data_IF_040469229956
#
_entry.id   IF_040469229956
#
_cell.length_a   1.000
_cell.length_b   1.000
_cell.length_c   1.000
_cell.angle_alpha   90.00
_cell.angle_beta   90.00
_cell.angle_gamma   90.00
#
_symmetry.space_group_name_H-M   'P 1'
#
loop_
_entity.id
_entity.type
_entity.pdbx_description
1 polymer ?
#
# COMPACT_ATOMS: atom_id res chain seq x y z
N UNK A 1 41.40 -12.45 11.67
CA UNK A 1 40.27 -12.79 12.96
C UNK A 1 39.32 -11.56 13.11
N UNK A 2 38.06 -11.51 12.39
CA UNK A 2 36.64 -10.53 11.99
C UNK A 2 36.99 -9.81 13.37
N UNK A 3 36.45 -8.41 13.07
CA UNK A 3 36.40 -7.99 14.68
C UNK A 3 34.59 -8.62 15.52
N UNK A 4 34.99 -9.11 16.49
CA UNK A 4 33.20 -9.46 17.11
C UNK A 4 32.10 -8.89 16.97
N UNK A 5 32.69 -7.24 16.83
CA UNK A 5 31.38 -5.96 16.63
C UNK A 5 30.72 -6.45 14.80
N UNK A 6 31.45 -6.33 14.13
CA UNK A 6 31.47 -6.47 12.67
C UNK A 6 31.06 -8.27 12.35
N UNK A 7 31.13 -9.02 12.80
CA UNK A 7 29.90 -10.34 12.90
C UNK A 7 28.70 -9.74 13.61
N UNK A 8 28.77 -9.11 14.78
CA UNK A 8 27.40 -9.07 15.33
C UNK A 8 26.20 -7.86 14.39
N UNK A 9 26.91 -6.80 13.86
CA UNK A 9 26.21 -6.23 12.98
C UNK A 9 25.69 -7.01 11.81
N UNK A 10 26.43 -7.97 11.10
CA UNK A 10 26.04 -8.79 9.83
C UNK A 10 25.17 -9.47 10.14
N UNK A 11 25.21 -10.24 11.85
CA UNK A 11 23.80 -11.28 11.79
C UNK A 11 22.69 -10.13 12.31
N UNK A 12 22.61 -9.14 12.70
CA UNK A 12 21.49 -8.47 12.78
C UNK A 12 20.93 -7.99 11.51
N UNK A 13 21.52 -7.35 10.51
CA UNK A 13 21.77 -7.11 8.98
C UNK A 13 20.50 -8.93 7.88
N UNK A 14 21.25 -9.60 8.69
CA UNK A 14 20.73 -10.64 7.87
C UNK A 14 19.51 -11.18 8.41
N UNK A 15 19.45 -11.32 10.05
CA UNK A 15 18.02 -11.19 10.14
C UNK A 15 16.66 -10.39 10.02
N UNK A 16 16.86 -9.23 9.83
CA UNK A 16 16.37 -8.15 9.58
C UNK A 16 16.06 -8.42 7.75
N UNK A 17 16.82 -8.65 7.26
CA UNK A 17 16.88 -9.32 5.35
C UNK A 17 15.71 -10.26 5.34
N UNK A 18 15.98 -11.46 6.01
CA UNK A 18 15.33 -13.14 6.45
C UNK A 18 13.80 -12.22 6.37
N UNK A 19 13.27 -11.55 7.50
CA UNK A 19 12.36 -10.98 7.84
C UNK A 19 11.29 -10.04 6.63
N UNK A 20 12.17 -9.77 5.80
CA UNK A 20 11.83 -9.10 4.16
C UNK A 20 11.36 -10.12 3.09
N UNK A 21 12.38 -10.89 3.16
CA UNK A 21 12.13 -12.13 2.19
C UNK A 21 11.16 -12.67 2.53
N UNK A 22 10.94 -13.52 3.80
CA UNK A 22 9.72 -14.27 3.63
C UNK A 22 8.34 -13.70 3.41
N UNK A 23 8.25 -12.59 2.63
CA UNK A 23 7.03 -12.42 1.95
C UNK A 23 7.10 -12.82 0.33
N UNK A 24 8.15 -13.63 -0.27
CA UNK A 24 7.66 -13.69 -1.65
C UNK A 24 7.75 -15.68 -1.60
N UNK A 25 6.60 -16.52 -0.99
CA UNK A 25 6.53 -17.39 -1.64
C UNK A 25 5.07 -17.27 -2.26
N UNK A 26 4.97 -17.09 -3.54
CA UNK A 26 3.91 -17.34 -4.37
C UNK A 26 4.42 -17.79 -5.83
N UNK A 27 4.23 -19.21 -5.57
CA UNK A 27 4.16 -20.11 -6.80
C UNK A 27 2.73 -20.11 -7.59
N UNK A 28 2.11 -19.43 -6.73
CA UNK A 28 0.18 -19.50 -7.82
C UNK A 28 0.24 -18.16 -8.06
N UNK A 29 -1.20 -18.26 -8.42
CA UNK A 29 -1.68 -16.95 -9.76
C UNK A 29 -1.82 -15.88 -9.44
N UNK A 30 -0.80 -15.07 -9.61
CA UNK A 30 -0.49 -13.74 -9.73
C UNK A 30 -1.69 -12.69 -10.10
N UNK A 31 -2.69 -12.18 -8.25
CA UNK A 31 -3.12 -11.75 -8.61
C UNK A 31 -3.18 -10.14 -8.97
N UNK A 32 -1.92 -9.67 -9.03
CA UNK A 32 -1.71 -8.10 -9.39
C UNK A 32 -1.64 -7.59 -11.03
N UNK A 33 -1.63 -8.63 -11.78
CA UNK A 33 -1.95 -8.96 -13.38
C UNK A 33 -3.02 -8.96 -13.40
N UNK A 34 -4.24 -9.92 -12.62
CA UNK A 34 -5.36 -9.89 -12.56
C UNK A 34 -5.62 -8.76 -12.64
N UNK A 35 -6.15 -8.08 -11.23
CA UNK A 35 -6.74 -6.77 -11.15
C UNK A 35 -5.96 -5.66 -11.81
N UNK A 36 -4.78 -5.70 -13.00
CA UNK A 36 -4.70 -4.78 -14.18
C UNK A 36 -6.02 -5.18 -15.06
N UNK A 37 -6.04 -6.26 -15.43
CA UNK A 37 -6.71 -6.93 -16.47
C UNK A 37 -8.02 -6.55 -16.44
N UNK A 38 -8.48 -6.98 -14.99
CA UNK A 38 -10.34 -6.74 -14.48
C UNK A 38 -10.17 -5.01 -14.58
N UNK A 39 -9.62 -4.03 -14.12
CA UNK A 39 -9.54 -2.75 -14.64
C UNK A 39 -9.88 -2.21 -15.77
N UNK A 40 -8.73 -2.73 -16.18
CA UNK A 40 -8.96 -2.54 -17.63
C UNK A 40 -10.52 -3.07 -18.50
N UNK A 41 -10.79 -4.46 -18.27
CA UNK A 41 -11.85 -5.15 -19.16
C UNK A 41 -13.10 -4.95 -18.54
N UNK A 42 -13.32 -4.69 -17.03
CA UNK A 42 -14.56 -4.14 -16.65
C UNK A 42 -14.29 -2.80 -15.89
N UNK A 43 -13.66 -1.54 -16.67
CA UNK A 43 -13.61 -0.47 -16.38
C UNK A 43 -15.20 0.47 -16.10
N UNK A 44 -15.84 0.22 -17.53
CA UNK A 44 -17.02 0.39 -17.89
C UNK A 44 -17.88 0.35 -16.21
N UNK A 45 -18.05 -0.72 -15.86
CA UNK A 45 -19.04 -1.49 -15.00
C UNK A 45 -18.51 -0.71 -13.32
N UNK A 46 -17.19 -0.95 -13.02
CA UNK A 46 -16.38 -0.31 -12.15
C UNK A 46 -15.50 0.86 -11.81
N UNK A 47 -16.03 1.80 -12.75
CA UNK A 47 -15.20 3.34 -12.72
C UNK A 47 -16.03 3.39 -11.37
N UNK A 48 -15.44 4.90 -10.67
CA UNK A 48 -15.77 5.45 -9.99
C UNK A 48 -16.27 6.86 -10.30
N UNK A 49 -17.45 7.51 -9.61
CA UNK A 49 -18.38 8.66 -10.04
C UNK A 49 -18.88 8.33 -10.54
N UNK A 50 -19.12 7.33 -11.08
CA UNK A 50 -20.02 6.69 -12.43
C UNK A 50 -21.65 6.07 -11.89
N UNK A 51 -22.85 5.94 -12.32
CA UNK A 51 -23.65 5.11 -12.19
C UNK A 51 -23.33 3.35 -12.38
N UNK A 52 -23.73 2.28 -12.03
CA UNK A 52 -23.49 1.21 -12.23
C UNK A 52 -23.94 0.92 -13.88
N UNK A 53 -23.19 -0.02 -14.12
CA UNK A 53 -23.64 -0.56 -15.69
C UNK A 53 -23.51 -1.81 -15.85
N UNK A 54 -24.25 -2.69 -16.42
CA UNK A 54 -23.99 -4.00 -16.73
C UNK A 54 -22.75 -4.46 -17.12
N UNK A 55 -21.90 -5.39 -16.61
CA UNK A 55 -20.39 -5.99 -16.93
C UNK A 55 -20.89 -6.55 -18.52
N UNK A 56 -19.64 -6.64 -19.07
CA UNK A 56 -19.32 -7.10 -20.69
C UNK A 56 -19.06 -9.00 -20.38
N UNK A 57 -19.25 -9.84 -21.17
CA UNK A 57 -19.30 -11.23 -20.87
C UNK A 57 -17.51 -11.59 -20.94
N UNK A 58 -16.79 -10.75 -21.62
CA UNK A 58 -15.52 -10.65 -20.91
C UNK A 58 -14.99 -10.45 -19.82
N UNK A 59 -15.55 -9.18 -19.10
CA UNK A 59 -15.55 -9.01 -17.91
C UNK A 59 -16.39 -10.16 -16.99
N UNK A 60 -17.25 -10.45 -16.89
CA UNK A 60 -17.90 -12.06 -16.34
C UNK A 60 -17.17 -12.95 -15.94
N UNK A 61 -16.13 -13.17 -17.35
CA UNK A 61 -15.44 -14.79 -17.34
C UNK A 61 -14.13 -13.91 -16.59
N UNK A 62 -14.01 -12.96 -16.40
CA UNK A 62 -12.32 -12.49 -15.89
C UNK A 62 -12.71 -12.77 -14.16
N UNK A 63 -13.92 -12.32 -13.65
CA UNK A 63 -14.05 -12.22 -12.32
C UNK A 63 -14.27 -13.64 -11.87
N UNK A 64 -14.65 -14.66 -12.73
CA UNK A 64 -14.74 -15.90 -12.63
C UNK A 64 -13.96 -16.66 -12.34
N UNK A 65 -12.79 -16.22 -12.95
CA UNK A 65 -11.56 -16.59 -13.02
C UNK A 65 -10.44 -16.49 -11.94
N UNK A 66 -10.81 -15.55 -11.36
CA UNK A 66 -9.89 -14.24 -10.50
C UNK A 66 -9.90 -14.76 -8.85
N UNK A 67 -8.89 -14.35 -8.25
CA UNK A 67 -9.11 -14.53 -6.69
C UNK A 67 -9.73 -13.53 -6.14
N UNK A 68 -10.90 -12.63 -6.34
CA UNK A 68 -11.20 -11.66 -5.11
C UNK A 68 -10.39 -11.14 -3.83
N UNK A 69 -10.71 -12.30 -3.15
CA UNK A 69 -10.04 -11.83 -2.17
C UNK A 69 -8.25 -11.43 -1.96
N UNK A 70 -7.85 -11.87 -2.85
CA UNK A 70 -5.83 -11.73 -3.47
C UNK A 70 -6.26 -10.15 -3.86
N UNK A 71 -6.96 -10.03 -5.19
CA UNK A 71 -7.27 -8.98 -5.89
C UNK A 71 -7.80 -7.57 -4.64
N UNK A 72 -8.73 -8.40 -3.85
CA UNK A 72 -8.97 -7.17 -2.62
C UNK A 72 -7.61 -6.70 -1.76
N UNK A 73 -6.76 -7.65 -1.65
CA UNK A 73 -5.60 -7.33 -0.55
C UNK A 73 -4.72 -6.11 -1.84
N UNK A 74 -4.71 -6.30 -2.34
CA UNK A 74 -3.71 -5.90 -3.80
C UNK A 74 -4.17 -4.82 -4.71
N UNK A 75 -5.68 -3.80 -4.09
CA UNK A 75 -6.27 -2.80 -4.59
C UNK A 75 -4.94 -1.71 -3.89
N UNK A 76 -4.52 -0.93 -4.38
CA UNK A 76 -4.12 0.40 -3.90
C UNK A 76 -4.97 1.40 -3.77
N UNK A 77 -3.83 2.64 -3.22
CA UNK A 77 -4.80 3.94 -3.10
C UNK A 77 -5.21 4.58 -4.27
N UNK A 78 -4.02 4.54 -5.06
CA UNK A 78 -4.18 5.11 -6.56
C UNK A 78 -5.43 4.32 -7.78
N UNK A 79 -5.64 2.94 -7.23
CA UNK A 79 -6.53 2.28 -7.60
C UNK A 79 -7.94 2.78 -7.21
N UNK A 80 -7.95 3.04 -5.80
CA UNK A 80 -9.35 3.70 -5.31
C UNK A 80 -9.76 5.03 -5.93
N UNK A 81 -8.31 5.99 -6.34
CA UNK A 81 -8.90 7.05 -6.91
C UNK A 81 -9.67 6.67 -8.87
N UNK A 82 -9.59 5.78 -8.91
CA UNK A 82 -10.13 5.69 -10.30
C UNK A 82 -11.49 4.62 -10.54
N UNK A 83 -11.39 3.89 -9.55
CA UNK A 83 -12.36 2.37 -9.45
C UNK A 83 -13.08 2.45 -7.94
N UNK A 84 -14.40 2.00 -8.07
CA UNK A 84 -14.87 1.75 -6.80
C UNK A 84 -15.55 0.33 -6.12
N UNK A 85 -14.35 0.02 -5.19
CA UNK A 85 -14.51 -1.24 -4.64
C UNK A 85 -15.85 -1.63 -4.32
N UNK A 86 -17.06 -0.53 -3.80
CA UNK A 86 -18.07 -1.30 -3.81
C UNK A 86 -18.56 -2.17 -4.70
N UNK A 87 -18.41 -0.79 -6.35
CA UNK A 87 -18.92 -1.70 -7.66
C UNK A 87 -18.36 -2.67 -7.77
N UNK A 88 -17.16 -2.74 -7.24
CA UNK A 88 -15.97 -4.31 -7.76
C UNK A 88 -16.55 -5.72 -7.14
N UNK A 89 -17.13 -5.53 -5.74
CA UNK A 89 -17.20 -6.12 -4.76
C UNK A 89 -18.81 -6.37 -5.18
N UNK A 90 -19.32 -5.62 -5.80
CA UNK A 90 -21.05 -5.95 -5.85
C UNK A 90 -20.99 -7.03 -7.49
N UNK A 91 -20.25 -7.15 -8.53
CA UNK A 91 -19.88 -7.12 -9.50
C UNK A 91 -19.43 -8.60 -9.06
N UNK A 92 -18.66 -8.67 -8.32
CA UNK A 92 -18.08 -10.50 -7.59
C UNK A 92 -19.19 -10.93 -7.09
N UNK A 93 -19.89 -10.31 -6.16
CA UNK A 93 -21.09 -10.97 -5.56
C UNK A 93 -22.00 -11.52 -6.94
N UNK A 94 -22.45 -10.81 -8.04
CA UNK A 94 -23.21 -11.07 -8.87
C UNK A 94 -22.61 -12.41 -10.44
N UNK A 95 -21.11 -12.51 -9.93
CA UNK A 95 -20.56 -13.38 -10.32
C UNK A 95 -20.65 -14.68 -9.70
N UNK A 96 -20.57 -15.13 -8.52
CA UNK A 96 -20.63 -15.95 -7.34
C UNK A 96 -19.29 -15.86 -7.01
N UNK A 97 -18.79 -14.79 -6.87
CA UNK A 97 -17.29 -14.51 -5.92
C UNK A 97 -16.62 -13.46 -5.31
N UNK A 98 -18.24 -13.62 -4.47
CA UNK A 98 -18.51 -12.72 -3.03
C UNK A 98 -17.31 -12.83 -2.36
N UNK A 99 -16.73 -11.59 -1.56
CA UNK A 99 -15.35 -11.85 -1.14
C UNK A 99 -15.90 -11.92 0.28
N UNK A 100 -15.61 -13.01 1.69
CA UNK A 100 -15.93 -13.13 2.39
C UNK A 100 -15.93 -12.06 3.28
N UNK A 101 -17.03 -11.73 4.43
CA UNK A 101 -17.11 -10.48 5.27
C UNK A 101 -16.08 -10.69 6.51
N UNK A 102 -16.04 -9.59 6.81
CA UNK A 102 -14.19 -8.90 7.52
C UNK A 102 -12.89 -9.26 7.01
N UNK A 103 -13.28 -9.77 5.43
CA UNK A 103 -11.73 -9.02 4.44
C UNK A 103 -11.77 -7.55 4.06
N UNK A 104 -10.52 -7.18 4.62
CA UNK A 104 -10.11 -5.88 4.35
C UNK A 104 -9.78 -5.55 2.82
N UNK A 105 -10.76 -4.62 2.29
CA UNK A 105 -10.79 -4.97 0.71
C UNK A 105 -10.45 -3.24 0.24
N UNK A 106 -8.91 -3.29 -0.19
CA UNK A 106 -8.68 -1.66 -0.90
C UNK A 106 -7.96 -1.12 0.51
N UNK A 107 -7.64 -0.09 0.67
CA UNK A 107 -6.85 0.73 1.20
C UNK A 107 -8.10 1.85 1.54
N UNK A 108 -8.03 1.64 2.87
CA UNK A 108 -8.42 3.06 3.53
C UNK A 108 -7.86 3.32 4.43
N UNK A 109 -6.89 4.02 4.01
CA UNK A 109 -5.53 4.80 4.82
C UNK A 109 -4.44 3.91 5.71
N UNK A 110 -4.40 2.99 5.22
CA UNK A 110 -3.27 2.11 5.81
C UNK A 110 -1.58 1.66 5.43
N UNK A 111 -1.04 2.74 4.06
CA UNK A 111 -0.46 2.36 3.58
C UNK A 111 0.84 3.16 3.15
N UNK A 112 0.09 4.51 3.30
CA UNK A 112 1.07 6.20 3.87
C UNK A 112 1.82 5.87 4.84
N UNK A 113 1.39 5.27 5.78
CA UNK A 113 2.16 5.51 7.12
C UNK A 113 2.98 4.35 7.03
N UNK A 114 2.69 3.01 6.86
CA UNK A 114 3.78 1.82 6.94
C UNK A 114 4.68 2.19 5.87
N UNK A 115 4.84 2.96 4.50
CA UNK A 115 5.46 3.00 3.24
C UNK A 115 6.29 4.41 3.80
N UNK A 116 5.53 5.51 4.00
CA UNK A 116 6.55 6.85 4.64
C UNK A 116 7.38 5.97 5.77
N UNK A 117 6.74 5.74 6.70
CA UNK A 117 7.72 4.95 8.12
C UNK A 117 8.76 3.94 7.78
N UNK A 118 8.49 3.38 6.98
CA UNK A 118 9.82 2.27 6.44
C UNK A 118 10.48 3.13 5.48
N UNK A 119 10.52 3.14 4.78
CA UNK A 119 11.26 4.32 3.94
C UNK A 119 11.93 5.36 4.67
N UNK A 120 11.34 6.19 5.50
CA UNK A 120 12.14 7.63 6.44
C UNK A 120 12.99 6.58 7.36
N UNK A 121 12.70 5.48 7.87
CA UNK A 121 13.04 5.00 9.03
C UNK A 121 14.38 4.28 8.43
N UNK A 122 14.43 3.59 7.30
CA UNK A 122 15.72 3.01 6.55
C UNK A 122 16.78 4.15 5.87
N UNK A 123 15.80 4.95 5.49
CA UNK A 123 17.10 6.57 5.13
C UNK A 123 17.36 6.96 6.02
N UNK A 124 16.87 7.07 7.39
CA UNK A 124 17.48 7.70 8.49
C UNK A 124 18.14 6.89 9.08
N UNK A 125 18.08 5.30 9.21
CA UNK A 125 19.06 4.64 9.74
C UNK A 125 20.78 4.70 8.74
N UNK A 126 20.27 5.01 7.04
CA UNK A 126 21.34 4.86 6.36
C UNK A 126 22.21 6.19 6.67
N UNK A 127 21.39 7.11 7.34
CA UNK A 127 21.82 9.09 7.50
C UNK A 127 22.90 8.69 8.49
N UNK A 128 22.27 8.25 9.58
CA UNK A 128 22.53 8.01 10.83
C UNK A 128 24.16 7.50 10.78
N UNK A 129 24.14 6.23 10.30
CA UNK A 129 25.33 5.02 9.66
C UNK A 129 26.09 5.90 9.13
N UNK A 130 25.88 6.95 8.24
CA UNK A 130 26.52 8.31 7.38
C UNK A 130 27.40 8.77 8.71
N UNK A 131 26.62 9.42 9.39
CA UNK A 131 27.22 10.22 10.09
C UNK A 131 27.69 10.31 11.70
N UNK A 132 27.63 8.65 11.76
CA UNK A 132 28.24 8.16 13.21
C UNK A 132 29.68 8.12 13.39
N UNK A 133 30.40 9.14 12.34
CA UNK A 133 31.55 9.15 12.50
C UNK A 133 31.81 10.49 12.75
N UNK A 134 30.58 11.67 13.12
CA UNK A 134 30.57 13.28 13.31
C UNK A 134 29.83 13.29 14.37
N UNK A 135 30.26 13.39 15.77
CA UNK A 135 29.22 14.40 16.54
C UNK A 135 28.00 14.79 16.51
N UNK A 136 27.02 14.21 17.31
CA UNK A 136 26.54 14.91 17.60
C UNK A 136 25.94 16.10 18.14
N UNK A 137 25.37 17.04 17.95
CA UNK A 137 24.36 17.89 18.52
C UNK A 137 23.49 18.57 17.80
N UNK A 138 22.31 18.80 17.95
CA UNK A 138 21.18 19.73 18.16
C UNK A 138 20.50 20.56 16.40
N UNK A 139 19.52 20.59 16.06
CA UNK A 139 18.49 21.65 15.89
C UNK A 139 17.08 20.77 14.76
N UNK A 140 15.92 20.96 15.45
CA UNK A 140 14.98 20.59 14.83
C UNK A 140 14.86 21.95 13.59
N UNK A 141 14.51 21.78 12.14
CA UNK A 141 14.31 23.01 11.69
C UNK A 141 13.15 23.88 10.62
N UNK A 142 12.23 24.71 10.47
CA UNK A 142 11.81 25.82 10.66
C UNK A 142 10.52 24.99 9.67
N UNK A 143 10.35 23.71 9.27
CA UNK A 143 9.64 23.95 8.23
C UNK A 143 7.75 23.57 7.95
N UNK A 144 7.60 23.35 9.52
CA UNK A 144 6.41 23.42 10.13
C UNK A 144 5.20 24.51 10.15
N UNK A 145 5.63 25.53 9.90
CA UNK A 145 4.80 26.82 9.71
C UNK A 145 3.92 27.25 8.69
N UNK A 146 4.64 26.39 7.49
CA UNK A 146 3.29 27.04 6.81
C UNK A 146 2.22 26.08 5.87
N UNK A 147 2.03 24.92 6.69
CA UNK A 147 0.99 23.46 6.72
C UNK A 147 0.00 24.25 7.42
N UNK A 148 0.17 24.52 8.76
CA UNK A 148 -0.94 24.86 9.31
C UNK A 148 -1.71 26.23 9.30
N UNK A 149 -0.61 26.68 8.23
CA UNK A 149 -1.85 28.04 7.88
C UNK A 149 -2.70 27.99 6.97
N UNK A 150 -2.14 26.80 6.16
CA UNK A 150 -4.02 26.41 5.01
C UNK A 150 -5.12 25.73 6.01
N UNK A 151 -4.99 25.03 6.95
CA UNK A 151 -5.89 24.51 7.59
C UNK A 151 -6.92 25.47 8.83
N UNK A 152 -6.59 26.87 8.69
CA UNK A 152 -7.68 27.63 9.28
C UNK A 152 -7.85 27.04 10.86
N UNK A 153 -6.65 26.35 11.80
CA UNK A 153 -7.05 26.73 13.01
C UNK A 153 -6.45 27.79 13.85
N UNK A 154 -6.71 29.03 13.61
CA UNK A 154 -5.85 30.05 14.48
C UNK A 154 -7.77 31.15 14.35
N UNK A 155 -7.83 31.12 15.14
CA UNK A 155 -9.13 31.82 14.96
C UNK A 155 -8.59 33.29 15.97
N UNK A 156 -8.78 34.59 15.28
CA UNK A 156 -8.46 35.78 15.38
C UNK A 156 -9.31 36.19 16.54
N UNK A 157 -8.62 36.09 18.06
CA UNK A 157 -9.25 37.11 19.38
C UNK A 157 -8.90 38.26 19.31
N UNK A 158 -10.10 39.03 19.07
CA UNK A 158 -10.12 40.66 19.32
C UNK A 158 -9.55 41.55 20.84
#
# INVERSE_FOLDING_TARGET
MMPIKVVLQLLLFALVFTLFTTRQTHGEKDCYRQKLVIKFKCWETIKLGVPYVAPSQECIRLIRRSDMVCICRAITEEDEEEISVAKLLQLADECNKSVPFGTKCGCKYHILYSYSFCSKIVSYIIYVNKYNGVKFVSQLTPFDHHYLRHQGYIHETS
#
